data_IF_768255237600
#
_entry.id   IF_768255237600
#
_cell.length_a   1.000
_cell.length_b   1.000
_cell.length_c   1.000
_cell.angle_alpha   90.00
_cell.angle_beta   90.00
_cell.angle_gamma   90.00
#
_symmetry.space_group_name_H-M   'P 1'
#
loop_
_entity.id
_entity.type
_entity.pdbx_description
1 polymer ?
#
# COMPACT_ATOMS: atom_id res chain seq x y z
N UNK A 1 -15.06 7.64 -11.40
CA UNK A 1 -14.96 7.79 -9.86
C UNK A 1 -15.20 9.03 -9.59
N UNK A 2 -16.56 9.45 -8.40
CA UNK A 2 -16.72 11.04 -8.48
C UNK A 2 -15.45 11.71 -7.93
N UNK A 3 -15.56 12.97 -8.64
CA UNK A 3 -14.27 13.94 -8.17
C UNK A 3 -14.08 14.48 -6.47
N UNK A 4 -15.36 14.45 -5.35
CA UNK A 4 -15.37 14.70 -4.73
C UNK A 4 -14.60 13.20 -3.41
N UNK A 5 -14.43 11.89 -4.06
CA UNK A 5 -14.44 10.90 -3.66
C UNK A 5 -12.48 11.12 -3.42
N UNK A 6 -12.03 11.40 -5.12
CA UNK A 6 -10.54 11.94 -5.38
C UNK A 6 -10.25 13.16 -4.56
N UNK A 7 -10.75 14.00 -4.27
CA UNK A 7 -10.24 15.14 -3.04
C UNK A 7 -10.13 14.66 -1.73
N UNK A 8 -11.05 13.63 -1.12
CA UNK A 8 -11.09 12.85 -0.04
C UNK A 8 -9.83 12.26 -0.06
N UNK A 9 -9.34 10.93 -1.02
CA UNK A 9 -8.50 10.23 -0.96
C UNK A 9 -6.98 11.28 -1.00
N UNK A 10 -6.86 12.16 -1.48
CA UNK A 10 -5.65 12.21 -1.34
C UNK A 10 -5.24 13.40 -0.61
N UNK A 11 -6.31 13.64 0.57
CA UNK A 11 -6.16 14.16 1.86
C UNK A 11 -4.79 13.31 2.61
N UNK A 12 -4.93 11.95 2.29
CA UNK A 12 -4.59 10.68 2.98
C UNK A 12 -4.65 10.61 4.31
N UNK A 13 -5.58 11.33 5.20
CA UNK A 13 -6.15 10.89 6.32
C UNK A 13 -6.67 9.83 6.72
N UNK A 14 -7.31 9.05 5.74
CA UNK A 14 -7.72 7.55 6.44
C UNK A 14 -6.38 6.83 6.17
N UNK A 15 -5.39 7.19 5.64
CA UNK A 15 -3.84 6.38 5.90
C UNK A 15 -3.77 6.48 7.93
N UNK A 16 -4.10 7.56 8.41
CA UNK A 16 -3.91 7.79 9.57
C UNK A 16 -5.01 6.94 10.99
N UNK A 17 -6.24 6.74 10.00
CA UNK A 17 -6.79 6.00 10.27
C UNK A 17 -7.27 4.62 10.40
N UNK A 18 -5.76 3.85 9.55
CA UNK A 18 -5.71 2.76 9.33
C UNK A 18 -6.84 2.41 8.54
N UNK A 19 -7.71 2.85 7.60
CA UNK A 19 -7.91 2.28 6.78
C UNK A 19 -7.96 1.75 5.36
N UNK A 20 -8.40 0.54 4.76
CA UNK A 20 -8.00 0.43 3.89
C UNK A 20 -8.90 0.39 2.39
N UNK A 21 -8.16 1.13 1.08
CA UNK A 21 -8.23 1.52 0.45
C UNK A 21 -8.43 0.57 -0.71
N UNK A 22 -9.93 0.17 -1.37
CA UNK A 22 -9.94 -1.05 -2.77
C UNK A 22 -10.76 0.06 -3.70
N UNK A 23 -9.60 0.18 -5.00
CA UNK A 23 -9.92 0.56 -6.34
C UNK A 23 -10.38 -0.70 -7.24
N UNK A 24 -11.74 -0.47 -7.58
CA UNK A 24 -12.47 -1.40 -8.27
C UNK A 24 -13.27 -0.92 -9.48
N UNK A 25 -13.24 -1.89 -10.57
CA UNK A 25 -13.86 -0.70 -11.96
C UNK A 25 -12.69 -1.55 -13.11
N UNK A 26 -13.85 -1.51 -14.76
CA UNK A 26 -13.20 -1.88 -15.73
C UNK A 26 -11.70 -1.74 -16.03
N UNK A 27 -10.96 -2.73 -16.99
CA UNK A 27 -9.35 -2.32 -17.30
C UNK A 27 -9.49 -0.72 -17.69
N UNK A 28 -8.36 -0.19 -17.94
CA UNK A 28 -7.82 0.78 -18.59
C UNK A 28 -8.77 2.07 -17.87
N UNK A 29 -9.43 2.26 -17.06
CA UNK A 29 -9.99 3.28 -16.21
C UNK A 29 -8.80 4.22 -15.55
N UNK A 30 -7.15 3.84 -15.63
CA UNK A 30 -6.41 4.78 -14.77
C UNK A 30 -6.52 4.53 -13.22
N UNK A 31 -7.10 3.13 -12.67
CA UNK A 31 -6.86 2.37 -11.21
C UNK A 31 -5.57 2.38 -10.91
N UNK A 32 -4.69 1.87 -11.51
CA UNK A 32 -3.31 1.90 -11.23
C UNK A 32 -2.83 3.10 -10.87
N UNK A 33 -3.28 4.18 -12.04
CA UNK A 33 -2.11 5.38 -12.31
C UNK A 33 -2.86 6.41 -11.45
N UNK A 34 -4.08 6.11 -10.43
CA UNK A 34 -4.55 7.10 -9.52
C UNK A 34 -3.81 6.31 -8.23
N UNK A 35 -3.89 5.63 -8.16
CA UNK A 35 -2.81 4.95 -7.04
C UNK A 35 -1.87 4.66 -6.80
N UNK A 36 -1.05 5.05 -8.08
CA UNK A 36 0.22 5.89 -8.21
C UNK A 36 0.48 7.15 -8.16
N UNK A 37 -0.21 8.04 -8.27
CA UNK A 37 -0.27 9.20 -7.91
C UNK A 37 -0.78 9.35 -6.16
N UNK A 38 -1.52 8.41 -5.50
CA UNK A 38 -1.97 8.64 -4.37
C UNK A 38 -0.50 8.07 -3.04
N UNK A 39 0.55 7.27 -4.15
CA UNK A 39 2.25 6.87 -3.38
C UNK A 39 2.78 7.93 -3.67
N UNK A 40 2.82 8.38 -4.69
CA UNK A 40 3.78 9.68 -4.79
C UNK A 40 3.52 10.68 -3.44
N UNK A 41 2.13 10.80 -3.41
CA UNK A 41 1.52 11.57 -2.33
C UNK A 41 1.98 11.54 -1.06
N UNK A 42 1.85 10.08 -1.02
CA UNK A 42 2.37 9.53 0.69
C UNK A 42 3.42 10.04 0.75
N UNK A 43 4.21 9.86 -0.24
CA UNK A 43 5.92 9.69 -0.43
C UNK A 43 6.53 11.32 0.10
N UNK A 44 5.88 12.15 -0.25
CA UNK A 44 5.99 13.51 -0.40
C UNK A 44 5.49 14.08 1.17
N UNK A 45 4.91 12.76 2.15
CA UNK A 45 4.36 13.50 3.47
C UNK A 45 5.33 12.84 4.02
N UNK A 46 6.48 12.27 3.61
CA UNK A 46 7.21 11.21 4.20
C UNK A 46 6.73 9.75 5.07
N UNK A 47 6.04 9.20 4.07
CA UNK A 47 5.42 8.33 4.29
C UNK A 47 6.50 7.07 3.78
N UNK A 48 5.97 5.53 4.33
CA UNK A 48 6.47 4.77 3.57
C UNK A 48 5.82 4.23 2.43
N UNK A 49 5.78 3.56 1.06
CA UNK A 49 5.03 2.97 0.59
C UNK A 49 5.66 1.81 0.11
N UNK A 50 5.48 0.56 -0.47
CA UNK A 50 5.67 -0.33 -0.80
C UNK A 50 4.27 -0.95 -1.79
N UNK A 51 4.88 -1.14 -3.28
CA UNK A 51 4.48 -1.69 -4.35
C UNK A 51 4.69 -3.22 -4.33
N UNK A 52 3.58 -3.95 -4.79
CA UNK A 52 3.13 -5.96 -4.53
C UNK A 52 2.52 -6.00 -5.50
N UNK A 53 2.62 -6.63 -7.17
CA UNK A 53 1.42 -7.32 -7.29
C UNK A 53 1.04 -8.44 -6.64
N UNK A 54 0.15 -9.39 -6.77
CA UNK A 54 -0.51 -10.36 -6.11
C UNK A 54 0.33 -11.78 -6.20
N UNK A 55 1.06 -11.42 -7.38
CA UNK A 55 1.81 -12.24 -7.62
C UNK A 55 3.42 -12.42 -7.10
N UNK A 56 4.04 -11.03 -7.31
CA UNK A 56 5.05 -10.76 -6.53
C UNK A 56 5.19 -11.04 -4.60
N UNK A 57 3.96 -11.06 -4.24
CA UNK A 57 3.37 -10.88 -2.84
C UNK A 57 3.43 -12.42 -2.33
N UNK A 58 2.72 -13.45 -2.90
CA UNK A 58 2.01 -14.08 -2.86
C UNK A 58 3.73 -15.47 -2.60
N UNK A 59 4.75 -14.85 -3.95
CA UNK A 59 6.27 -15.30 -4.01
C UNK A 59 6.74 -15.27 -3.12
N UNK A 60 6.27 -13.81 -2.14
CA UNK A 60 7.23 -13.50 -1.47
C UNK A 60 6.96 -14.18 0.00
N UNK A 61 6.01 -14.49 0.13
CA UNK A 61 5.41 -15.22 1.54
C UNK A 61 5.30 -16.73 1.12
N UNK A 62 5.09 -17.19 0.09
CA UNK A 62 5.74 -18.62 -0.14
C UNK A 62 7.53 -19.07 -0.09
N UNK A 63 8.12 -18.40 -0.68
CA UNK A 63 9.51 -18.41 0.06
C UNK A 63 9.81 -18.26 1.14
N UNK A 64 8.82 -16.77 2.18
CA UNK A 64 9.61 -17.04 3.74
C UNK A 64 9.01 -18.07 4.22
N UNK A 65 7.80 -18.99 3.71
CA UNK A 65 7.62 -19.93 4.56
C UNK A 65 8.19 -21.80 4.37
N UNK A 66 8.70 -21.45 3.15
CA UNK A 66 10.32 -22.60 2.96
C UNK A 66 11.61 -22.11 3.89
N UNK A 67 11.97 -20.82 3.91
CA UNK A 67 13.47 -20.72 4.61
C UNK A 67 13.07 -20.22 6.28
N UNK A 68 11.52 -20.57 6.59
CA UNK A 68 11.27 -20.05 7.69
C UNK A 68 11.77 -18.47 8.24
N UNK A 69 11.29 -17.57 7.29
CA UNK A 69 11.74 -16.37 7.59
C UNK A 69 10.43 -15.75 7.45
N UNK A 70 9.54 -16.19 7.93
CA UNK A 70 8.32 -15.46 7.50
C UNK A 70 7.98 -14.53 8.50
N UNK A 71 8.07 -14.50 9.36
CA UNK A 71 7.64 -13.07 10.84
C UNK A 71 8.98 -12.04 10.48
N UNK A 72 10.14 -12.23 9.36
CA UNK A 72 10.77 -11.12 9.16
C UNK A 72 10.19 -10.78 7.98
N UNK A 73 9.65 -11.32 6.93
CA UNK A 73 9.06 -11.10 5.87
C UNK A 73 7.89 -10.13 6.20
N UNK A 74 7.27 -10.36 6.86
CA UNK A 74 5.90 -9.94 7.07
C UNK A 74 6.36 -8.14 8.27
N UNK A 75 6.95 -8.64 9.29
CA UNK A 75 7.44 -7.72 10.02
C UNK A 75 8.22 -6.26 8.31
N UNK A 76 9.20 -7.05 7.45
CA UNK A 76 9.47 -6.03 6.56
C UNK A 76 8.56 -5.66 5.75
N UNK A 77 7.65 -6.20 5.65
CA UNK A 77 6.17 -5.30 4.86
C UNK A 77 5.67 -4.65 5.67
N UNK A 78 5.20 -4.99 6.47
CA UNK A 78 3.85 -4.40 7.47
C UNK A 78 4.70 -3.38 8.48
N UNK A 79 5.79 -3.40 8.80
CA UNK A 79 6.67 -2.86 10.53
C UNK A 79 7.83 -2.80 10.27
N UNK A 80 8.62 -1.02 9.71
CA UNK A 80 10.04 -0.91 10.60
C UNK A 80 10.22 -0.93 11.87
N UNK A 81 11.15 -1.59 12.13
CA UNK A 81 11.24 -1.43 13.38
C UNK A 81 11.79 0.32 13.99
N UNK A 82 11.21 0.20 14.42
CA UNK A 82 11.38 1.78 15.39
C UNK A 82 10.57 3.50 15.03
N UNK A 83 9.04 2.64 14.56
CA UNK A 83 8.30 3.94 14.16
C UNK A 83 7.17 3.92 14.42
N UNK A 84 6.21 4.65 15.48
CA UNK A 84 4.94 4.48 15.51
C UNK A 84 4.53 4.83 14.51
N UNK A 85 3.25 4.09 13.59
CA UNK A 85 2.44 5.00 12.39
C UNK A 85 3.31 5.25 10.94
N UNK A 86 3.95 4.47 10.79
CA UNK A 86 4.24 4.03 9.15
C UNK A 86 3.06 3.38 8.71
N UNK A 87 2.20 3.78 8.25
CA UNK A 87 0.90 2.72 7.67
C UNK A 87 1.49 2.77 6.03
N UNK A 88 2.17 1.58 5.87
CA UNK A 88 2.09 1.40 4.24
C UNK A 88 0.81 0.90 3.64
N UNK A 89 0.79 1.79 2.27
CA UNK A 89 0.23 1.37 1.55
C UNK A 89 0.59 0.13 0.55
N UNK A 90 -0.19 -0.63 0.39
CA UNK A 90 0.14 -2.27 -0.60
C UNK A 90 -0.45 -2.03 -1.80
N UNK A 91 0.12 -2.29 -2.61
CA UNK A 91 -1.22 -1.93 -3.70
C UNK A 91 -0.80 -2.88 -4.87
#
# INVERSE_FOLDING_TARGET
>A
MPEPTQNSLITLEWIGRAENLVIAGPSGTGKSHFTEGLAQAAIEKDLRVSWFTLETLSAAIGKSKVDGSTARTVARICLTPGTPAATRLAF
#
